data_IF_952578065746
#
_entry.id   IF_952578065746
#
_cell.length_a   1.000
_cell.length_b   1.000
_cell.length_c   1.000
_cell.angle_alpha   90.00
_cell.angle_beta   90.00
_cell.angle_gamma   90.00
#
_symmetry.space_group_name_H-M   'P 1'
#
loop_
_entity.id
_entity.type
_entity.pdbx_description
1 polymer ?
#
# COMPACT_ATOMS: atom_id res chain seq x y z
N UNK A 1 -20.90 82.34 -10.32
CA UNK A 1 -19.41 82.43 -9.82
C UNK A 1 -19.19 81.47 -9.35
N UNK A 2 -18.96 80.45 -9.71
CA UNK A 2 -18.28 79.02 -8.54
C UNK A 2 -18.14 79.24 -7.33
N UNK A 3 -19.22 78.33 -6.95
CA UNK A 3 -18.30 77.36 -5.30
C UNK A 3 -17.60 76.70 -4.63
N UNK A 4 -16.31 76.72 -4.46
CA UNK A 4 -15.55 76.30 -4.27
C UNK A 4 -16.03 74.91 -2.79
N UNK A 5 -15.98 73.77 -3.39
CA UNK A 5 -16.68 72.89 -2.14
C UNK A 5 -14.79 71.96 -1.42
N UNK A 6 -14.68 72.69 -0.70
CA UNK A 6 -13.41 71.86 0.15
C UNK A 6 -13.17 70.39 0.86
N UNK A 7 -13.10 69.39 0.08
CA UNK A 7 -13.23 68.64 0.81
C UNK A 7 -12.13 68.18 1.45
N UNK A 8 -12.42 67.79 2.71
CA UNK A 8 -11.21 67.13 3.96
C UNK A 8 -10.93 65.60 3.65
N UNK A 9 -9.47 65.75 2.87
CA UNK A 9 -9.18 64.80 3.17
C UNK A 9 -8.13 63.91 4.25
N UNK A 10 -9.35 62.93 4.90
CA UNK A 10 -8.65 61.52 6.00
C UNK A 10 -7.69 61.26 5.66
N UNK A 11 -6.07 60.98 6.20
CA UNK A 11 -5.05 59.87 6.14
C UNK A 11 -5.45 58.18 5.76
N UNK A 12 -5.13 58.13 4.97
CA UNK A 12 -5.13 56.29 4.32
C UNK A 12 -4.06 55.53 5.56
N UNK A 13 -4.25 54.58 6.03
CA UNK A 13 -3.75 54.14 7.29
C UNK A 13 -2.84 53.03 6.20
N UNK A 14 -1.32 52.84 6.59
CA UNK A 14 -0.48 52.25 5.54
C UNK A 14 -1.16 50.52 5.42
N UNK A 15 -1.04 50.00 4.45
CA UNK A 15 -1.35 48.51 4.33
C UNK A 15 -0.54 47.38 4.68
N UNK A 16 -0.60 46.49 5.69
CA UNK A 16 0.41 45.67 6.17
C UNK A 16 0.81 44.65 5.35
N UNK A 17 2.15 44.65 5.44
CA UNK A 17 3.02 44.37 4.51
C UNK A 17 3.03 42.51 5.11
N UNK A 18 3.17 41.62 4.26
CA UNK A 18 2.41 40.52 4.10
C UNK A 18 4.28 39.59 5.09
N UNK A 19 3.70 38.76 5.43
CA UNK A 19 4.94 37.49 5.95
C UNK A 19 6.15 37.78 5.52
N UNK A 20 7.49 38.29 5.68
CA UNK A 20 8.65 37.79 5.11
C UNK A 20 9.16 36.61 5.02
N UNK A 21 9.04 36.36 3.38
CA UNK A 21 9.81 34.87 2.98
C UNK A 21 11.40 34.80 4.01
N UNK A 22 11.18 33.80 4.82
CA UNK A 22 12.90 33.25 4.87
C UNK A 22 13.39 32.90 3.97
N UNK A 23 14.82 33.32 4.32
CA UNK A 23 15.94 32.68 3.55
C UNK A 23 16.07 31.29 3.25
N UNK A 24 16.10 30.96 2.08
CA UNK A 24 16.20 29.35 2.10
C UNK A 24 17.86 28.90 2.42
N UNK A 25 17.38 27.71 3.16
CA UNK A 25 18.34 27.13 4.13
C UNK A 25 19.70 26.10 3.03
N UNK A 26 20.99 26.31 3.47
CA UNK A 26 21.95 26.30 2.65
C UNK A 26 21.98 25.10 1.29
N UNK A 27 22.07 25.46 0.05
CA UNK A 27 21.93 24.43 -0.51
C UNK A 27 22.71 23.30 -0.89
N UNK A 28 22.53 21.96 -0.67
CA UNK A 28 22.99 20.54 -0.39
C UNK A 28 23.33 20.46 -2.27
N UNK A 29 24.78 20.22 -2.57
CA UNK A 29 25.36 20.14 -3.41
C UNK A 29 25.25 18.49 -4.05
N UNK A 30 24.34 18.70 -5.35
CA UNK A 30 24.10 17.76 -5.74
C UNK A 30 25.12 17.29 -7.02
N UNK A 31 25.83 16.13 -7.69
CA UNK A 31 26.28 15.70 -9.05
C UNK A 31 25.36 16.42 -9.97
N UNK A 32 26.60 16.79 -11.15
CA UNK A 32 25.82 17.09 -12.56
C UNK A 32 24.27 16.53 -12.78
N UNK A 33 23.50 16.70 -13.09
CA UNK A 33 22.36 15.37 -14.18
C UNK A 33 23.16 14.75 -15.43
N UNK A 34 22.48 13.69 -15.44
CA UNK A 34 23.17 12.78 -16.58
C UNK A 34 21.82 12.95 -17.95
N UNK A 35 22.40 13.08 -18.61
CA UNK A 35 21.60 12.90 -19.64
C UNK A 35 20.97 13.78 -20.23
N UNK A 36 20.07 14.07 -21.38
CA UNK A 36 19.24 15.12 -21.90
C UNK A 36 17.75 14.74 -21.14
N UNK A 37 17.14 15.78 -21.00
CA UNK A 37 15.72 15.92 -20.80
C UNK A 37 14.85 15.37 -22.09
N UNK A 38 13.78 14.22 -21.26
CA UNK A 38 13.73 13.95 -22.43
C UNK A 38 11.58 15.21 -22.82
N UNK A 39 11.11 14.78 -23.87
CA UNK A 39 10.22 15.21 -24.36
C UNK A 39 9.00 14.48 -23.76
N UNK A 40 7.71 15.64 -24.08
CA UNK A 40 6.51 14.77 -23.61
C UNK A 40 5.80 15.34 -24.67
N UNK A 41 5.10 14.40 -25.06
CA UNK A 41 4.36 13.47 -26.65
C UNK A 41 3.37 13.37 -26.44
N UNK A 42 2.15 13.29 -27.04
CA UNK A 42 0.94 12.65 -27.19
C UNK A 42 1.13 11.94 -28.76
N UNK A 43 1.51 10.43 -28.50
CA UNK A 43 1.87 9.37 -29.96
C UNK A 43 0.46 8.54 -30.05
N UNK A 44 0.05 8.36 -31.32
CA UNK A 44 -1.02 7.57 -31.32
C UNK A 44 -0.58 5.84 -31.39
N UNK A 45 -1.54 5.28 -30.27
CA UNK A 45 -0.84 3.74 -30.38
C UNK A 45 -0.13 2.69 -31.06
N UNK A 46 -0.88 2.81 -32.56
CA UNK A 46 0.05 2.99 -33.97
C UNK A 46 1.31 3.28 -33.85
N UNK A 47 2.02 3.93 -33.55
CA UNK A 47 3.41 4.41 -33.81
C UNK A 47 4.15 4.08 -33.22
N UNK A 48 3.69 3.45 -32.20
CA UNK A 48 4.27 3.03 -30.76
C UNK A 48 4.46 1.25 -31.07
N UNK A 49 6.54 0.99 -31.32
CA UNK A 49 7.01 -0.41 -31.15
C UNK A 49 7.29 -0.74 -29.73
N UNK A 50 7.00 -2.59 -29.80
CA UNK A 50 7.61 -3.13 -28.64
C UNK A 50 9.03 -3.69 -28.87
N UNK A 51 10.06 -3.63 -28.27
CA UNK A 51 11.52 -4.57 -28.39
C UNK A 51 11.35 -5.78 -27.73
N UNK A 52 11.25 -6.75 -28.73
CA UNK A 52 10.90 -8.40 -28.10
C UNK A 52 12.06 -8.37 -27.16
N UNK A 53 13.62 -8.09 -27.75
CA UNK A 53 15.04 -8.79 -27.64
C UNK A 53 14.96 -8.50 -26.10
N UNK A 54 14.57 -7.77 -24.78
CA UNK A 54 15.28 -7.60 -23.83
C UNK A 54 13.88 -7.41 -22.58
N UNK A 55 12.75 -7.48 -23.17
CA UNK A 55 11.34 -7.18 -22.73
C UNK A 55 10.44 -8.37 -22.57
N UNK A 56 10.14 -8.60 -21.15
CA UNK A 56 9.06 -9.17 -20.67
C UNK A 56 7.74 -9.38 -22.07
N UNK A 57 7.61 -11.05 -22.78
CA UNK A 57 6.49 -11.33 -23.80
C UNK A 57 5.18 -11.04 -23.12
N UNK A 58 4.49 -10.30 -23.73
CA UNK A 58 2.67 -10.17 -23.11
C UNK A 58 1.86 -11.42 -23.78
N UNK A 59 2.07 -12.14 -23.96
CA UNK A 59 1.70 -13.26 -24.15
C UNK A 59 0.94 -14.39 -23.18
N UNK A 60 1.82 -14.44 -22.21
CA UNK A 60 1.73 -14.87 -21.01
C UNK A 60 0.22 -14.61 -20.82
N UNK A 61 -0.90 -15.53 -19.98
CA UNK A 61 -1.98 -15.36 -19.93
C UNK A 61 -2.81 -14.52 -19.07
N UNK A 62 -1.63 -13.94 -17.92
CA UNK A 62 -1.52 -13.34 -16.93
C UNK A 62 -1.57 -12.08 -17.58
N UNK A 63 -0.87 -11.84 -18.34
CA UNK A 63 -0.43 -10.37 -19.12
C UNK A 63 -2.07 -10.15 -20.02
N UNK A 64 -2.11 -11.28 -20.57
CA UNK A 64 -3.39 -10.92 -21.53
C UNK A 64 -4.73 -10.69 -20.65
N UNK A 65 -4.80 -11.21 -19.27
CA UNK A 65 -5.62 -11.08 -18.10
C UNK A 65 -5.96 -9.75 -17.83
N UNK A 66 -4.59 -9.07 -17.51
CA UNK A 66 -4.44 -7.91 -17.30
C UNK A 66 -4.47 -6.79 -17.99
N UNK A 67 -3.93 -6.81 -19.67
CA UNK A 67 -4.23 -6.07 -20.81
C UNK A 67 -6.00 -6.03 -20.68
N UNK A 68 -6.69 -6.83 -20.91
CA UNK A 68 -8.33 -7.30 -20.86
C UNK A 68 -8.73 -6.38 -20.24
N UNK A 69 -8.41 -6.34 -18.88
CA UNK A 69 -9.06 -5.61 -17.28
C UNK A 69 -8.94 -4.31 -17.52
N UNK A 70 -7.50 -3.78 -18.20
CA UNK A 70 -7.23 -2.22 -18.33
C UNK A 70 -7.87 -1.63 -19.35
N UNK A 71 -8.29 -2.80 -20.47
CA UNK A 71 -8.98 -2.05 -21.78
C UNK A 71 -10.77 -2.40 -21.29
N UNK A 72 -11.42 -2.75 -20.90
CA UNK A 72 -12.63 -2.61 -20.11
C UNK A 72 -12.76 -1.86 -18.96
N UNK A 73 -11.83 -1.53 -18.04
CA UNK A 73 -11.77 -0.24 -17.38
C UNK A 73 -11.21 0.71 -17.33
N UNK A 74 -10.89 1.08 -18.67
CA UNK A 74 -9.81 2.31 -19.10
C UNK A 74 -10.37 3.42 -17.94
N UNK A 75 -9.39 4.22 -17.59
CA UNK A 75 -9.40 5.11 -17.05
C UNK A 75 -8.40 5.95 -16.99
N UNK A 76 -8.57 7.33 -17.37
CA UNK A 76 -7.58 8.53 -17.82
C UNK A 76 -6.47 8.78 -17.12
N UNK A 77 -7.47 8.86 -15.61
CA UNK A 77 -6.94 8.97 -14.31
C UNK A 77 -6.08 8.44 -13.98
N UNK A 78 -5.57 7.01 -14.47
CA UNK A 78 -4.94 5.68 -14.03
C UNK A 78 -3.57 5.87 -15.57
N UNK A 79 -3.94 6.32 -16.39
CA UNK A 79 -3.13 6.47 -17.62
C UNK A 79 -1.98 7.34 -17.59
N UNK A 80 -0.49 6.70 -16.58
CA UNK A 80 0.68 7.48 -16.54
C UNK A 80 1.33 7.27 -17.67
N UNK A 81 1.79 8.68 -18.23
CA UNK A 81 2.76 8.58 -19.56
C UNK A 81 3.60 6.93 -19.56
N UNK A 82 3.62 6.99 -20.75
CA UNK A 82 4.67 6.03 -21.66
C UNK A 82 6.01 6.10 -21.55
N UNK A 83 7.11 5.38 -20.85
CA UNK A 83 8.89 5.54 -21.38
C UNK A 83 9.06 5.22 -22.63
N UNK A 84 9.46 6.00 -23.55
CA UNK A 84 9.42 5.52 -24.79
C UNK A 84 10.97 5.63 -25.20
N UNK A 85 11.63 5.10 -25.69
CA UNK A 85 13.08 5.19 -26.94
C UNK A 85 12.53 5.86 -28.14
N UNK A 86 13.56 6.95 -28.37
CA UNK A 86 13.46 7.31 -29.95
C UNK A 86 14.97 7.01 -30.40
N UNK A 87 14.32 5.98 -31.45
CA UNK A 87 15.37 5.43 -32.87
C UNK A 87 15.28 5.90 -33.97
N UNK A 88 16.19 6.10 -34.48
CA UNK A 88 16.40 6.03 -36.02
C UNK A 88 14.80 5.35 -37.08
N UNK A 89 14.44 3.95 -37.00
CA UNK A 89 13.37 3.67 -36.75
C UNK A 89 12.17 3.64 -36.44
N UNK A 90 11.94 4.54 -35.37
CA UNK A 90 10.74 5.17 -34.81
C UNK A 90 10.72 4.83 -32.90
N UNK A 91 9.31 4.89 -32.48
CA UNK A 91 9.07 4.64 -31.14
C UNK A 91 8.87 3.80 -30.19
N UNK A 92 10.04 2.91 -29.53
CA UNK A 92 9.99 1.81 -29.04
C UNK A 92 9.72 1.64 -27.15
N UNK A 93 8.15 1.51 -26.77
CA UNK A 93 8.11 1.35 -25.76
C UNK A 93 8.77 0.58 -24.57
N UNK A 94 9.47 1.26 -23.49
CA UNK A 94 10.26 0.81 -22.46
C UNK A 94 9.40 0.44 -21.47
N UNK A 95 8.45 1.16 -21.03
CA UNK A 95 7.64 1.02 -20.01
C UNK A 95 6.08 1.28 -20.28
N UNK A 96 5.42 0.09 -19.78
CA UNK A 96 3.63 0.44 -20.34
C UNK A 96 3.31 -0.44 -20.90
N UNK A 97 4.13 -1.13 -21.97
CA UNK A 97 3.44 -2.51 -22.57
C UNK A 97 1.92 -2.64 -22.42
N UNK A 98 1.23 -2.97 -21.07
CA UNK A 98 0.20 -3.47 -21.16
C UNK A 98 -1.04 -1.82 -21.74
N UNK A 99 -0.45 -0.86 -21.21
CA UNK A 99 -1.36 0.16 -21.54
C UNK A 99 -1.33 0.53 -22.60
N UNK A 100 -0.23 0.45 -23.34
CA UNK A 100 -0.21 0.45 -24.74
C UNK A 100 -0.96 -0.82 -25.63
N UNK A 101 -1.20 -2.10 -25.34
CA UNK A 101 -1.72 -3.18 -25.64
C UNK A 101 -3.45 -2.66 -25.64
N UNK A 102 -3.47 -2.37 -24.60
CA UNK A 102 -4.49 -2.10 -23.79
C UNK A 102 -5.77 -1.57 -25.02
N UNK A 103 -5.11 -0.18 -24.81
CA UNK A 103 -4.92 1.04 -25.97
C UNK A 103 -5.32 0.45 -27.50
N UNK A 104 -4.71 -0.16 -27.89
CA UNK A 104 -4.97 -1.04 -29.29
C UNK A 104 -5.55 -2.10 -29.40
N UNK A 105 -5.87 -2.67 -27.89
CA UNK A 105 -7.16 -3.02 -27.77
C UNK A 105 -8.46 -2.60 -28.39
N UNK A 106 -8.51 -1.68 -27.85
CA UNK A 106 -9.42 -0.71 -27.40
C UNK A 106 -10.02 -0.20 -28.93
N UNK A 107 -9.07 0.32 -29.40
CA UNK A 107 -8.97 1.11 -30.88
C UNK A 107 -9.53 2.25 -30.78
N UNK A 108 -10.51 2.53 -30.17
CA UNK A 108 -11.33 4.00 -29.93
C UNK A 108 -10.24 5.20 -29.04
N UNK A 109 -8.76 4.59 -29.25
CA UNK A 109 -8.09 5.64 -28.18
C UNK A 109 -7.10 6.28 -29.21
N UNK A 110 -7.19 7.87 -29.08
CA UNK A 110 -6.55 8.46 -30.20
C UNK A 110 -5.30 8.69 -29.64
N UNK A 111 -4.82 8.99 -28.77
CA UNK A 111 -2.90 8.96 -28.12
C UNK A 111 -3.10 8.80 -26.67
N UNK A 112 -1.20 8.19 -26.53
CA UNK A 112 -0.96 8.22 -25.32
C UNK A 112 0.02 9.14 -25.09
N UNK A 113 -0.09 9.43 -23.84
CA UNK A 113 0.89 10.41 -23.50
C UNK A 113 2.44 9.76 -23.44
N UNK A 114 3.45 10.59 -23.94
CA UNK A 114 4.61 9.63 -23.71
C UNK A 114 6.12 10.75 -23.22
N UNK A 115 6.93 10.09 -22.26
CA UNK A 115 8.03 10.67 -21.70
C UNK A 115 9.16 10.27 -23.00
N UNK A 116 9.32 10.61 -23.71
CA UNK A 116 10.43 10.07 -24.98
C UNK A 116 11.83 10.49 -24.25
N UNK A 117 12.56 10.00 -24.39
CA UNK A 117 14.24 9.85 -24.45
C UNK A 117 15.20 9.35 -25.77
N UNK A 118 16.20 9.43 -25.58
CA UNK A 118 17.39 9.38 -26.92
C UNK A 118 18.66 8.68 -25.49
N UNK A 119 18.80 7.54 -26.45
CA UNK A 119 20.22 7.02 -25.96
C UNK A 119 21.21 6.91 -26.72
N UNK A 120 22.60 6.75 -26.12
CA UNK A 120 23.23 6.23 -26.74
C UNK A 120 23.37 5.10 -27.64
N UNK A 121 23.05 4.15 -26.86
CA UNK A 121 23.53 2.75 -27.35
C UNK A 121 21.64 2.25 -26.70
N UNK A 122 21.69 0.72 -27.51
CA UNK A 122 20.52 -0.16 -27.00
C UNK A 122 20.68 -1.19 -25.64
N UNK A 123 22.04 -0.78 -25.46
CA UNK A 123 22.69 -1.08 -24.13
C UNK A 123 22.51 -0.46 -22.88
N UNK A 124 22.24 1.22 -23.13
CA UNK A 124 22.04 2.24 -22.19
C UNK A 124 20.45 2.11 -21.81
N UNK A 125 19.49 2.21 -23.06
CA UNK A 125 18.32 1.97 -22.87
C UNK A 125 17.73 0.22 -21.79
N UNK A 126 18.67 -0.59 -22.17
CA UNK A 126 18.06 -2.17 -21.21
C UNK A 126 18.96 -1.73 -19.99
N UNK A 127 20.01 -1.09 -19.68
CA UNK A 127 20.06 -0.97 -18.25
C UNK A 127 19.46 -0.43 -17.33
N UNK A 128 19.00 1.31 -18.27
CA UNK A 128 17.68 1.93 -17.93
C UNK A 128 16.30 1.59 -17.33
N UNK A 129 16.02 0.68 -18.24
CA UNK A 129 14.76 -0.45 -17.97
C UNK A 129 15.49 -1.06 -16.99
N UNK A 130 16.18 -1.71 -16.68
CA UNK A 130 16.32 -2.74 -15.67
C UNK A 130 16.67 -1.38 -13.99
N UNK A 131 17.43 -0.13 -13.96
CA UNK A 131 16.64 0.55 -13.21
C UNK A 131 15.53 1.28 -12.64
N UNK A 132 15.24 1.81 -13.75
CA UNK A 132 13.42 1.87 -13.71
C UNK A 132 13.22 0.90 -12.94
N UNK A 133 12.78 -0.29 -12.99
CA UNK A 133 12.08 -1.33 -12.61
C UNK A 133 12.48 -2.06 -11.02
N UNK A 134 13.92 -2.00 -10.93
CA UNK A 134 14.69 -2.17 -9.59
C UNK A 134 14.13 -1.04 -8.83
N UNK A 135 14.43 -0.06 -8.93
CA UNK A 135 14.13 1.38 -8.19
C UNK A 135 12.88 1.63 -7.52
N UNK A 136 11.65 0.61 -8.51
CA UNK A 136 10.20 1.14 -7.85
C UNK A 136 10.22 0.27 -6.79
N UNK A 137 10.31 0.76 -5.24
CA UNK A 137 9.35 0.15 -4.16
C UNK A 137 8.22 -0.07 -4.49
N UNK A 138 7.93 -1.21 -4.55
CA UNK A 138 6.66 -1.47 -4.06
C UNK A 138 5.81 -0.94 -3.00
N UNK A 139 4.94 -0.62 -3.70
CA UNK A 139 3.72 -0.09 -2.53
C UNK A 139 3.74 -0.77 -0.88
N UNK A 140 4.14 -0.52 0.51
CA UNK A 140 3.46 -1.28 1.07
C UNK A 140 1.97 -1.78 1.54
N UNK A 141 1.56 -2.83 1.44
CA UNK A 141 0.28 -3.43 1.77
C UNK A 141 -0.28 -2.57 3.02
N UNK A 142 -0.05 -2.06 3.67
CA UNK A 142 -0.29 -0.87 4.46
C UNK A 142 -0.82 0.29 4.31
N UNK A 143 -0.10 0.24 3.25
CA UNK A 143 -0.41 2.18 2.85
C UNK A 143 -1.31 1.62 1.42
N UNK A 144 -1.19 0.77 0.68
CA UNK A 144 -2.48 0.18 0.12
C UNK A 144 -4.06 0.00 0.95
N UNK A 145 -3.89 -0.60 1.72
CA UNK A 145 -4.91 -0.44 2.91
C UNK A 145 -5.58 0.78 3.19
N UNK A 146 -4.61 1.67 4.03
CA UNK A 146 -5.04 3.01 4.06
C UNK A 146 -5.41 3.48 2.56
N UNK A 147 -4.85 3.69 1.26
CA UNK A 147 -5.55 4.38 0.50
C UNK A 147 -6.98 3.54 0.23
N UNK A 148 -6.83 2.28 0.21
CA UNK A 148 -8.51 2.27 -0.01
C UNK A 148 -9.61 2.15 1.05
N UNK A 149 -9.05 2.23 2.43
CA UNK A 149 -9.85 2.61 3.51
C UNK A 149 -10.28 4.18 3.15
N UNK A 150 -9.49 5.15 2.43
CA UNK A 150 -10.13 6.19 2.48
C UNK A 150 -10.69 6.73 1.47
N UNK A 151 -10.59 5.93 -0.35
CA UNK A 151 -11.29 5.42 -1.23
C UNK A 151 -13.07 4.77 -0.89
N UNK A 152 -12.75 4.43 0.63
CA UNK A 152 -14.36 3.76 0.68
C UNK A 152 -14.15 2.56 0.44
N UNK A 153 -13.49 1.48 -0.05
CA UNK A 153 -13.82 0.37 -0.12
C UNK A 153 -14.17 -0.67 0.40
N UNK A 154 -15.45 -1.03 0.58
CA UNK A 154 -16.62 -1.68 1.32
C UNK A 154 -15.78 -2.77 2.43
N UNK A 155 -14.77 -3.85 2.05
CA UNK A 155 -13.56 -4.53 3.13
C UNK A 155 -13.30 -3.54 3.56
N UNK A 156 -11.98 -2.79 3.46
CA UNK A 156 -11.45 -1.88 4.24
C UNK A 156 -11.72 -1.33 5.16
N UNK A 157 -13.00 -0.91 4.81
CA UNK A 157 -13.49 0.03 5.70
C UNK A 157 -13.66 -0.59 6.64
N UNK A 158 -14.49 -1.92 6.49
CA UNK A 158 -15.06 -3.15 7.46
C UNK A 158 -13.92 -3.39 8.88
N UNK A 159 -12.84 -3.75 7.95
CA UNK A 159 -11.65 -4.17 8.36
C UNK A 159 -11.23 -3.29 9.58
N UNK A 160 -11.07 -1.49 8.96
CA UNK A 160 -10.97 -0.57 9.89
C UNK A 160 -11.92 -0.60 10.89
N UNK A 161 -12.60 -0.60 10.45
CA UNK A 161 -13.70 -0.46 11.71
C UNK A 161 -13.91 -1.07 12.90
N UNK A 162 -13.59 -3.06 12.37
CA UNK A 162 -13.52 -3.80 13.75
C UNK A 162 -12.11 -3.83 14.09
N UNK A 163 -11.36 -3.17 14.10
CA UNK A 163 -9.73 -3.14 14.35
C UNK A 163 -10.14 -1.91 15.11
N UNK A 164 -10.65 -1.00 15.61
CA UNK A 164 -11.27 0.39 15.98
C UNK A 164 -12.12 -0.11 17.11
N UNK A 165 -13.18 -0.73 16.82
CA UNK A 165 -14.15 -0.71 17.41
C UNK A 165 -13.43 -1.80 18.88
N UNK A 166 -12.63 -2.86 18.38
CA UNK A 166 -11.69 -3.68 19.63
C UNK A 166 -10.94 -2.80 20.37
N UNK A 167 -10.77 -1.77 19.94
CA UNK A 167 -10.08 -0.75 20.75
C UNK A 167 -8.62 -0.59 20.06
N UNK A 168 -8.09 -1.15 19.15
CA UNK A 168 -6.62 -1.04 18.15
C UNK A 168 -6.66 0.23 17.07
N UNK A 169 -5.83 -0.01 16.75
CA UNK A 169 -5.05 1.89 15.55
C UNK A 169 -4.79 0.93 14.78
N UNK A 170 -4.85 1.24 13.52
CA UNK A 170 -3.98 0.76 11.84
C UNK A 170 -2.94 1.70 11.72
N UNK A 171 -1.77 0.36 12.45
CA UNK A 171 -0.12 0.91 11.92
C UNK A 171 -0.24 1.96 10.78
N UNK A 172 0.46 2.42 10.36
CA UNK A 172 1.46 3.63 9.09
C UNK A 172 2.61 2.67 8.92
N UNK A 173 3.42 1.79 9.98
CA UNK A 173 4.73 1.23 9.15
C UNK A 173 5.06 -0.07 9.08
N UNK A 174 5.26 -0.32 8.70
CA UNK A 174 5.51 -2.35 8.83
C UNK A 174 7.03 -2.62 9.33
N UNK A 175 7.63 -1.54 9.95
CA UNK A 175 8.94 -1.41 10.49
C UNK A 175 9.30 -2.63 11.73
N UNK A 176 10.11 -3.01 12.32
CA UNK A 176 9.59 -3.51 13.71
C UNK A 176 10.12 -2.46 14.75
N UNK A 177 10.76 -1.68 14.23
CA UNK A 177 11.57 -0.25 15.02
C UNK A 177 10.03 0.68 15.61
N UNK A 178 8.96 0.63 14.84
CA UNK A 178 7.87 1.15 14.82
C UNK A 178 6.67 0.75 15.66
N UNK A 179 6.65 -0.27 16.50
CA UNK A 179 5.78 -0.83 16.46
C UNK A 179 5.27 -0.25 18.35
N UNK A 180 3.84 0.32 17.79
CA UNK A 180 3.84 1.29 18.91
C UNK A 180 2.26 0.46 19.56
N UNK A 181 2.16 0.35 21.19
CA UNK A 181 1.01 -0.51 21.53
C UNK A 181 -0.34 -0.84 21.05
N UNK A 182 -1.09 -1.30 20.89
CA UNK A 182 -2.23 -1.67 20.33
C UNK A 182 -2.33 -1.04 18.96
N UNK A 183 -1.31 -1.52 17.83
CA UNK A 183 -1.11 -0.38 17.02
C UNK A 183 -0.99 -2.16 15.55
N UNK A 184 -2.11 -2.65 15.11
CA UNK A 184 -2.10 -3.48 14.08
C UNK A 184 -1.65 -3.26 12.39
N UNK A 185 -0.79 -4.44 12.60
CA UNK A 185 0.10 -3.84 10.70
C UNK A 185 -0.53 -5.32 9.81
N UNK A 186 -1.19 -6.37 10.12
CA UNK A 186 -2.00 -7.40 9.85
C UNK A 186 -3.13 -6.95 8.99
N UNK A 187 -3.32 -6.19 8.67
CA UNK A 187 -4.96 -6.15 8.03
C UNK A 187 -5.36 -7.05 6.82
N UNK A 188 -4.20 -7.13 5.94
CA UNK A 188 -4.50 -9.01 5.00
C UNK A 188 -4.89 -10.07 5.42
N UNK A 189 -4.17 -10.58 6.64
CA UNK A 189 -5.13 -11.22 7.65
C UNK A 189 -6.40 -11.28 7.84
N UNK A 190 -7.08 -10.07 8.75
CA UNK A 190 -8.28 -9.91 8.96
C UNK A 190 -8.85 -9.60 7.75
N UNK A 191 -8.80 -9.38 6.45
CA UNK A 191 -9.13 -9.16 5.40
C UNK A 191 -9.63 -10.56 5.03
N UNK A 192 -8.68 -11.27 5.00
CA UNK A 192 -9.05 -13.26 4.67
C UNK A 192 -9.92 -13.45 5.91
N UNK A 193 -9.80 -13.39 6.85
CA UNK A 193 -10.64 -13.91 7.56
C UNK A 193 -12.44 -13.68 7.56
N UNK A 194 -12.51 -12.06 7.28
CA UNK A 194 -13.55 -11.30 7.04
C UNK A 194 -13.99 -12.32 5.84
N UNK A 195 -13.64 -12.44 4.62
CA UNK A 195 -14.30 -13.18 3.57
C UNK A 195 -14.58 -14.32 3.83
N UNK A 196 -13.92 -15.22 4.62
CA UNK A 196 -14.25 -16.84 4.44
C UNK A 196 -15.49 -17.22 5.75
N UNK A 197 -15.19 -16.34 6.68
CA UNK A 197 -15.87 -17.01 8.45
C UNK A 197 -16.47 -15.55 9.01
N UNK A 198 -16.73 -14.19 8.26
CA UNK A 198 -17.78 -13.18 8.58
C UNK A 198 -17.01 -12.47 9.98
N UNK A 199 -17.65 -11.51 10.26
CA UNK A 199 -17.34 -10.45 11.06
C UNK A 199 -17.39 -11.22 12.26
N UNK A 200 -18.04 -11.82 12.84
CA UNK A 200 -18.12 -12.14 14.19
C UNK A 200 -16.86 -12.44 14.46
N UNK A 201 -16.08 -13.91 14.02
CA UNK A 201 -15.14 -14.56 14.31
C UNK A 201 -13.74 -13.27 14.30
N UNK A 202 -14.02 -12.23 13.40
CA UNK A 202 -12.78 -11.20 13.46
C UNK A 202 -13.09 -10.15 14.58
N UNK A 203 -14.34 -10.39 15.17
CA UNK A 203 -14.61 -9.40 16.24
C UNK A 203 -14.51 -10.00 17.40
N UNK A 204 -14.38 -11.78 17.85
CA UNK A 204 -14.42 -12.41 19.17
C UNK A 204 -12.35 -12.28 18.82
N UNK A 205 -12.31 -12.70 17.72
CA UNK A 205 -10.54 -12.78 18.07
C UNK A 205 -9.86 -11.35 18.24
N UNK A 206 -10.40 -10.01 17.85
CA UNK A 206 -9.80 -9.01 18.60
C UNK A 206 -10.19 -8.68 19.42
N UNK A 207 -11.51 -9.11 19.99
CA UNK A 207 -11.78 -8.19 21.23
C UNK A 207 -11.11 -9.24 22.53
N UNK A 208 -10.78 -10.37 22.20
CA UNK A 208 -10.04 -11.39 23.38
C UNK A 208 -8.56 -10.73 23.45
N UNK A 209 -8.27 -10.88 22.10
CA UNK A 209 -6.70 -9.68 21.69
C UNK A 209 -6.74 -8.44 22.58
N UNK A 210 -7.89 -7.42 22.88
CA UNK A 210 -7.50 -6.59 23.06
C UNK A 210 -7.91 -6.18 25.46
N UNK A 211 -8.82 -7.85 25.32
CA UNK A 211 -8.74 -8.09 26.69
C UNK A 211 -7.54 -8.32 27.22
N UNK A 212 -7.02 -8.92 26.86
CA UNK A 212 -5.44 -10.12 26.88
C UNK A 212 -4.71 -9.33 27.23
N UNK A 213 -4.24 -8.70 26.26
CA UNK A 213 -2.92 -7.76 25.97
C UNK A 213 -3.09 -6.20 25.92
N UNK A 214 -3.60 -5.45 26.46
CA UNK A 214 -3.88 -4.06 26.60
C UNK A 214 -2.71 -3.53 26.84
N UNK A 215 -2.72 -2.09 26.61
CA UNK A 215 -1.27 -1.47 26.07
C UNK A 215 -0.28 -2.41 25.79
N UNK A 216 -0.40 -3.24 25.05
CA UNK A 216 0.97 -3.99 24.44
C UNK A 216 1.61 -3.96 23.30
N UNK A 217 2.87 -4.07 22.46
CA UNK A 217 2.92 -4.23 21.39
C UNK A 217 2.00 -5.88 20.65
N UNK A 218 1.70 -5.89 19.75
CA UNK A 218 1.39 -7.30 19.41
C UNK A 218 2.26 -7.83 18.63
N UNK A 219 3.43 -8.32 19.19
CA UNK A 219 4.23 -9.12 18.99
C UNK A 219 3.86 -10.74 17.97
N UNK A 220 4.00 -10.62 16.68
CA UNK A 220 3.39 -11.93 16.36
C UNK A 220 2.04 -11.42 16.45
N UNK A 221 1.37 -10.43 16.73
CA UNK A 221 -0.01 -10.24 16.33
C UNK A 221 -0.95 -11.15 15.28
N UNK A 222 -0.29 -11.14 14.25
CA UNK A 222 -1.16 -12.01 13.11
C UNK A 222 -1.23 -13.54 13.18
N UNK A 223 -0.11 -14.36 13.54
CA UNK A 223 0.24 -14.99 14.87
C UNK A 223 -1.14 -15.42 15.49
N UNK A 224 -1.29 -14.77 16.57
CA UNK A 224 -2.24 -14.57 17.82
C UNK A 224 -3.49 -14.81 17.31
N UNK A 225 -3.87 -13.56 16.43
CA UNK A 225 -5.10 -13.55 15.55
C UNK A 225 -5.41 -14.75 14.95
N UNK A 226 -4.91 -15.54 13.93
CA UNK A 226 -5.06 -16.30 13.41
C UNK A 226 -5.14 -18.02 14.03
N UNK A 227 -4.37 -17.73 15.55
CA UNK A 227 -4.61 -18.93 16.04
C UNK A 227 -5.89 -19.03 16.49
N UNK A 228 -6.37 -17.77 17.14
CA UNK A 228 -7.88 -17.29 18.05
C UNK A 228 -8.98 -17.58 17.08
N UNK A 229 -8.85 -16.83 15.75
CA UNK A 229 -10.10 -17.22 14.72
C UNK A 229 -9.80 -19.05 14.83
N UNK A 230 -8.87 -20.36 14.75
CA UNK A 230 -8.74 -21.51 14.14
C UNK A 230 -9.30 -21.81 15.83
N UNK A 231 -9.34 -21.30 16.56
CA UNK A 231 -10.19 -22.02 18.10
C UNK A 231 -11.59 -21.78 18.30
N UNK A 232 -11.42 -20.65 17.78
CA UNK A 232 -13.30 -20.19 17.59
C UNK A 232 -13.81 -21.09 16.65
N UNK A 233 -13.35 -21.39 15.90
CA UNK A 233 -13.98 -22.43 14.39
C UNK A 233 -14.24 -23.30 14.74
N UNK A 234 -13.07 -23.92 15.22
CA UNK A 234 -13.23 -25.57 15.89
C UNK A 234 -13.87 -25.97 16.76
N UNK A 235 -14.15 -25.09 17.81
CA UNK A 235 -14.54 -26.31 19.24
C UNK A 235 -15.54 -25.21 19.68
N UNK A 236 -17.25 -25.30 19.77
CA UNK A 236 -17.95 -24.79 19.88
C UNK A 236 -18.31 -25.44 21.61
N UNK A 237 -18.60 -24.86 22.44
CA UNK A 237 -18.25 -25.07 24.16
C UNK A 237 -17.16 -25.01 24.68
N UNK A 238 -16.43 -24.36 23.84
CA UNK A 238 -14.96 -23.80 24.44
C UNK A 238 -15.10 -23.02 25.80
N UNK A 239 -14.73 -23.10 26.77
CA UNK A 239 -14.35 -22.34 28.26
C UNK A 239 -14.08 -20.97 27.74
N UNK A 240 -14.52 -19.98 27.77
CA UNK A 240 -13.78 -18.68 27.00
C UNK A 240 -13.08 -17.92 28.31
N UNK A 241 -13.82 -17.89 29.47
CA UNK A 241 -12.54 -17.54 30.52
C UNK A 241 -11.42 -18.32 31.10
N UNK A 242 -11.78 -19.66 30.79
CA UNK A 242 -10.23 -20.38 30.88
C UNK A 242 -9.07 -20.16 29.97
N UNK A 243 -9.88 -19.88 28.62
CA UNK A 243 -9.01 -19.59 27.80
C UNK A 243 -8.34 -17.96 27.80
N UNK A 244 -9.78 -17.40 28.55
CA UNK A 244 -8.67 -15.65 28.45
C UNK A 244 -7.34 -16.14 30.08
N UNK A 245 -8.17 -16.75 30.97
CA UNK A 245 -6.62 -16.99 31.67
C UNK A 245 -5.29 -17.64 31.27
N UNK A 246 -5.63 -18.36 30.40
CA UNK A 246 -4.36 -19.09 29.62
C UNK A 246 -3.76 -18.31 28.76
N UNK A 247 -4.30 -17.52 28.07
CA UNK A 247 -3.42 -16.20 27.62
C UNK A 247 -2.81 -15.29 28.08
N UNK A 248 -3.35 -15.10 29.58
CA UNK A 248 -2.70 -13.97 31.06
C UNK A 248 -1.43 -14.55 31.47
N UNK A 249 -1.04 -16.36 30.60
CA UNK A 249 -0.32 -16.80 31.64
C UNK A 249 1.20 -15.80 31.26
N UNK A 250 1.21 -15.35 29.79
CA UNK A 250 2.70 -14.76 28.72
C UNK A 250 1.87 -13.59 28.06
N UNK A 251 2.92 -12.43 28.27
CA UNK A 251 2.65 -11.28 27.30
C UNK A 251 2.77 -11.89 25.96
N UNK A 252 2.41 -11.08 25.14
CA UNK A 252 2.75 -10.80 23.32
C UNK A 252 4.35 -10.93 23.26
N UNK A 253 5.41 -10.72 23.78
CA UNK A 253 6.51 -11.19 23.52
C UNK A 253 6.68 -12.64 23.74
N UNK A 254 6.14 -13.01 24.82
CA UNK A 254 6.20 -14.50 25.55
C UNK A 254 5.95 -15.08 24.66
N UNK A 255 4.83 -15.19 24.31
CA UNK A 255 3.95 -15.64 23.25
C UNK A 255 4.30 -16.03 21.51
N UNK A 256 5.16 -14.53 21.10
CA UNK A 256 6.22 -14.71 20.36
C UNK A 256 7.17 -15.46 20.10
N UNK A 257 7.88 -15.81 21.30
CA UNK A 257 8.59 -16.66 21.67
C UNK A 257 8.36 -18.14 21.16
N UNK A 258 7.41 -18.78 21.20
CA UNK A 258 6.49 -19.60 20.70
C UNK A 258 6.80 -19.83 19.00
N UNK A 259 6.51 -18.70 17.95
CA UNK A 259 6.53 -19.32 16.79
C UNK A 259 8.09 -18.17 16.49
N UNK A 260 8.93 -17.96 17.31
CA UNK A 260 10.08 -17.44 16.51
C UNK A 260 11.01 -18.67 16.02
N UNK A 261 11.82 -18.36 15.23
CA UNK A 261 12.15 -19.57 14.65
C UNK A 261 11.95 -20.02 13.68
N UNK A 262 10.53 -20.14 13.42
CA UNK A 262 9.47 -21.27 12.62
C UNK A 262 10.10 -20.13 11.38
N UNK A 263 10.54 -21.00 10.19
CA UNK A 263 11.14 -20.97 8.47
C UNK A 263 9.65 -21.45 7.90
N UNK A 264 8.40 -21.79 8.43
CA UNK A 264 7.00 -21.97 7.35
C UNK A 264 6.68 -20.71 7.30
N UNK A 265 5.54 -20.81 6.84
CA UNK A 265 4.49 -19.57 6.28
C UNK A 265 3.94 -19.28 7.27
N UNK A 266 2.99 -17.91 6.87
CA UNK A 266 1.91 -17.23 8.16
C UNK A 266 0.87 -18.24 8.63
N UNK A 267 0.99 -19.27 8.20
CA UNK A 267 0.01 -20.57 8.57
C UNK A 267 0.40 -21.44 9.52
N UNK A 268 1.70 -21.93 9.19
CA UNK A 268 2.54 -22.16 9.96
C UNK A 268 2.52 -22.32 11.87
N UNK A 269 3.10 -20.82 11.37
CA UNK A 269 3.10 -20.31 12.69
C UNK A 269 1.86 -19.48 14.10
N UNK A 270 0.75 -19.62 12.83
CA UNK A 270 -0.76 -19.94 13.54
C UNK A 270 -0.91 -21.14 14.28
N UNK A 271 -0.65 -22.20 13.33
CA UNK A 271 -0.80 -23.55 14.09
C UNK A 271 -0.15 -23.61 15.27
N UNK A 272 1.47 -23.88 15.03
CA UNK A 272 2.09 -23.35 16.58
C UNK A 272 1.83 -22.82 17.50
N UNK A 273 1.40 -21.22 17.27
CA UNK A 273 0.57 -20.53 18.44
C UNK A 273 -0.69 -20.98 19.15
N UNK A 274 -1.65 -21.45 17.83
CA UNK A 274 -2.56 -22.41 18.12
C UNK A 274 -2.19 -23.16 19.68
N UNK A 275 -1.23 -24.35 19.24
CA UNK A 275 -0.80 -25.15 19.82
C UNK A 275 -0.29 -24.81 21.43
N UNK A 276 0.20 -23.79 21.27
CA UNK A 276 0.56 -23.27 22.26
C UNK A 276 -0.34 -23.11 23.50
N UNK A 277 -1.02 -22.10 22.79
CA UNK A 277 -2.70 -21.43 23.47
C UNK A 277 -3.33 -22.77 24.09
N UNK A 278 -3.53 -23.87 23.15
CA UNK A 278 -3.92 -25.30 23.97
C UNK A 278 -3.58 -25.98 24.42
N UNK A 279 -1.65 -25.69 25.04
CA UNK A 279 -1.05 -26.45 25.84
C UNK A 279 -1.73 -25.83 27.57
N UNK A 280 -1.40 -23.76 27.24
CA UNK A 280 -1.52 -23.31 28.65
C UNK A 280 -3.32 -23.45 29.11
N UNK A 281 -4.51 -23.20 27.79
CA UNK A 281 -5.59 -24.20 27.92
C UNK A 281 -5.52 -25.24 28.66
N UNK A 282 -5.12 -26.25 28.87
CA UNK A 282 -5.44 -27.75 29.48
C UNK A 282 -4.79 -27.47 30.72
N UNK A 283 -3.68 -26.58 31.16
CA UNK A 283 -3.10 -26.61 32.23
C UNK A 283 -4.07 -25.61 33.18
N UNK A 284 -5.05 -24.81 32.65
CA UNK A 284 -5.87 -23.82 33.04
C UNK A 284 -6.97 -24.96 33.81
N UNK A 285 -7.41 -24.75 35.34
CA UNK A 285 -8.31 -25.25 36.31
C UNK A 285 -9.57 -24.98 34.97
N UNK A 286 -10.47 -25.95 34.74
CA UNK A 286 -12.13 -26.30 34.75
C UNK A 286 -12.70 -24.99 35.30
N UNK A 287 -13.67 -24.16 34.67
CA UNK A 287 -14.59 -23.50 35.22
C UNK A 287 -15.88 -23.75 36.18
#
# INVERSE_FOLDING_TARGET
MMVKTAQRTSPVAPVATGPAIEAPAPAVKFPAPKGMPPSIEMRHPNELEIDDSYQRSTDVRSSQRLIRKIAENWDWRMCQPLVVSRREGGFYVIDGQHRLAAAQMRGDIPFLPCCISTYASVADEAAMFVAMNRTRKAICKLDDFHAAAAGGDPEAVTVRRLIEEAGFTVSRTTGSTSWVPGAIAFTESIKMILRKHGERVCANALGLMAEAFPDEVLNAGASTFRALVKIDIAREGLDRDRLFRALLTENQQGWAGYVSGIKGGGEDRALAMRQAFLMAYDEQPAS
#
